data_IF_487955079686
#
_entry.id   IF_487955079686
#
_cell.length_a   1.000
_cell.length_b   1.000
_cell.length_c   1.000
_cell.angle_alpha   90.00
_cell.angle_beta   90.00
_cell.angle_gamma   90.00
#
_symmetry.space_group_name_H-M   'P 1'
#
loop_
_entity.id
_entity.type
_entity.pdbx_description
1 polymer ?
#
# COMPACT_ATOMS: atom_id res chain seq x y z
N UNK A 1 -42.26 28.79 1.71
CA UNK A 1 -42.60 30.35 1.45
C UNK A 1 -42.69 31.03 2.72
N UNK A 2 -43.02 32.37 3.20
CA UNK A 2 -43.47 32.75 4.27
C UNK A 2 -43.83 34.07 3.78
N UNK A 3 -44.87 34.68 4.20
CA UNK A 3 -45.05 36.50 3.82
C UNK A 3 -44.86 36.73 5.44
N UNK A 4 -44.83 37.89 5.23
CA UNK A 4 -45.04 38.87 6.21
C UNK A 4 -44.40 38.59 7.56
N UNK A 5 -42.73 38.23 7.34
CA UNK A 5 -42.01 37.66 8.30
C UNK A 5 -41.13 38.62 8.99
N UNK A 6 -40.17 38.97 9.83
CA UNK A 6 -39.38 39.20 10.32
C UNK A 6 -38.41 38.71 9.66
N UNK A 7 -37.46 39.38 8.97
CA UNK A 7 -36.50 39.63 8.17
C UNK A 7 -34.81 39.58 9.05
N UNK A 8 -34.39 39.13 8.66
CA UNK A 8 -32.17 38.96 9.97
C UNK A 8 -31.61 38.82 8.52
N UNK A 9 -30.03 39.91 9.38
CA UNK A 9 -29.46 39.85 8.80
C UNK A 9 -27.55 39.67 9.96
N UNK A 10 -27.06 38.53 9.82
CA UNK A 10 -26.49 37.61 11.01
C UNK A 10 -27.12 38.26 12.35
N UNK A 11 -28.63 37.98 12.76
CA UNK A 11 -28.95 37.77 13.87
C UNK A 11 -29.87 39.02 14.37
N UNK A 12 -29.57 40.04 13.56
CA UNK A 12 -30.30 41.66 13.66
C UNK A 12 -31.30 41.66 12.78
N UNK A 13 -32.55 42.23 13.31
CA UNK A 13 -33.67 42.37 12.63
C UNK A 13 -33.89 44.09 11.84
N UNK A 14 -33.66 43.41 10.25
CA UNK A 14 -33.77 44.10 9.35
C UNK A 14 -35.10 44.53 8.47
N UNK A 15 -35.68 43.95 8.93
CA UNK A 15 -37.07 44.54 8.75
C UNK A 15 -38.04 42.90 8.51
N UNK A 16 -39.30 43.67 7.91
CA UNK A 16 -40.50 42.69 7.72
C UNK A 16 -41.01 42.73 6.46
N UNK A 17 -40.82 41.11 5.75
CA UNK A 17 -41.29 41.13 4.28
C UNK A 17 -41.64 39.49 3.70
N UNK A 18 -41.56 39.58 2.39
CA UNK A 18 -40.97 37.99 2.37
C UNK A 18 -39.97 37.02 2.07
N UNK A 19 -40.01 36.24 2.57
CA UNK A 19 -38.71 35.21 2.33
C UNK A 19 -38.82 34.06 1.65
N UNK A 20 -37.99 34.24 0.95
CA UNK A 20 -37.85 31.94 -0.11
C UNK A 20 -36.93 32.04 -0.15
N UNK A 21 -36.70 30.36 0.04
CA UNK A 21 -35.88 29.64 0.30
C UNK A 21 -36.52 28.49 -0.84
N UNK A 22 -35.34 28.47 -1.81
CA UNK A 22 -35.03 26.65 -2.87
C UNK A 22 -33.90 25.88 -2.40
N UNK A 23 -34.37 24.88 -1.83
CA UNK A 23 -33.48 24.13 -1.65
C UNK A 23 -32.65 23.40 -3.14
N UNK A 24 -31.23 23.00 -2.46
CA UNK A 24 -30.46 22.83 -3.86
C UNK A 24 -30.22 21.45 -3.27
N UNK A 25 -30.70 20.50 -4.62
CA UNK A 25 -30.53 18.73 -4.45
C UNK A 25 -29.27 18.54 -5.45
N UNK A 26 -28.64 17.42 -5.21
CA UNK A 26 -28.09 17.01 -5.85
C UNK A 26 -28.13 15.36 -5.38
N UNK A 27 -28.60 14.61 -6.72
CA UNK A 27 -28.87 13.41 -6.72
C UNK A 27 -29.98 12.72 -5.35
N UNK A 28 -31.13 13.43 -5.39
CA UNK A 28 -32.13 13.67 -4.41
C UNK A 28 -31.26 13.74 -3.18
N UNK A 29 -29.82 14.11 -2.60
CA UNK A 29 -29.55 14.56 -1.59
C UNK A 29 -29.76 15.91 -1.14
N UNK A 30 -29.93 16.97 -0.25
CA UNK A 30 -29.88 18.25 0.08
C UNK A 30 -28.54 18.85 0.20
N UNK A 31 -28.07 19.27 -0.35
CA UNK A 31 -26.70 19.75 -0.70
C UNK A 31 -26.70 21.31 0.07
N UNK A 32 -27.87 22.06 0.14
CA UNK A 32 -27.99 23.41 0.62
C UNK A 32 -29.27 24.28 0.58
N UNK A 33 -29.50 25.12 0.58
CA UNK A 33 -30.89 25.71 0.38
C UNK A 33 -30.05 27.66 -0.11
N UNK A 34 -30.79 27.96 -1.08
CA UNK A 34 -30.76 29.54 -1.73
C UNK A 34 -31.81 30.34 -1.03
N UNK A 35 -31.51 31.28 -0.48
CA UNK A 35 -32.14 32.29 0.26
C UNK A 35 -32.23 33.36 -0.38
N UNK A 36 -33.67 33.81 -0.52
CA UNK A 36 -33.77 35.45 -0.88
C UNK A 36 -35.04 36.04 -0.27
N UNK A 37 -34.75 37.45 0.06
CA UNK A 37 -35.79 38.18 1.32
C UNK A 37 -35.63 39.52 0.19
N UNK A 38 -36.72 40.48 0.67
CA UNK A 38 -36.98 41.58 0.35
C UNK A 38 -37.47 42.36 1.83
N UNK A 39 -36.57 43.00 2.35
CA UNK A 39 -36.45 43.55 3.28
C UNK A 39 -37.01 45.27 3.56
N UNK A 40 -36.57 45.72 2.46
CA UNK A 40 -36.89 47.25 1.87
C UNK A 40 -37.77 47.54 1.20
N UNK A 41 -38.85 46.78 1.19
CA UNK A 41 -40.14 47.04 0.58
C UNK A 41 -41.26 45.96 1.14
N UNK A 42 -41.54 45.93 2.22
CA UNK A 42 -42.58 45.20 3.04
C UNK A 42 -44.20 44.97 2.64
N UNK A 43 -44.43 45.93 1.73
CA UNK A 43 -46.03 45.66 1.28
C UNK A 43 -45.98 45.03 -0.36
N UNK A 44 -44.79 45.11 -0.67
CA UNK A 44 -44.47 44.53 -2.72
C UNK A 44 -44.67 43.12 -2.30
N UNK A 45 -45.65 42.67 -3.27
CA UNK A 45 -46.03 41.57 -3.61
C UNK A 45 -45.07 40.46 -4.12
N UNK A 46 -44.85 39.61 -3.57
CA UNK A 46 -44.35 38.42 -4.59
C UNK A 46 -44.77 38.09 -5.74
N UNK A 47 -43.89 38.39 -6.72
CA UNK A 47 -44.24 37.84 -8.16
C UNK A 47 -44.28 36.30 -8.49
N UNK A 48 -45.40 35.78 -9.24
CA UNK A 48 -45.24 34.45 -9.60
C UNK A 48 -44.05 33.77 -10.06
N UNK A 49 -43.27 34.71 -10.99
CA UNK A 49 -42.07 34.20 -11.52
C UNK A 49 -40.88 34.32 -10.83
N UNK A 50 -40.81 34.93 -9.57
CA UNK A 50 -39.36 35.12 -8.51
C UNK A 50 -39.09 34.04 -7.60
N UNK A 51 -40.43 32.93 -7.62
CA UNK A 51 -40.42 31.51 -6.93
C UNK A 51 -39.90 31.03 -7.79
N UNK A 52 -40.61 30.59 -9.69
CA UNK A 52 -39.52 29.91 -10.38
C UNK A 52 -38.66 30.16 -10.81
N UNK A 53 -37.90 31.38 -10.82
CA UNK A 53 -36.44 32.17 -11.20
C UNK A 53 -35.54 31.64 -9.68
N UNK A 54 -35.94 31.46 -8.56
CA UNK A 54 -35.05 30.91 -7.43
C UNK A 54 -35.09 29.68 -7.52
N UNK A 55 -35.66 28.79 -8.02
CA UNK A 55 -36.10 27.50 -8.39
C UNK A 55 -35.20 27.01 -9.58
N UNK A 56 -35.37 27.78 -10.46
CA UNK A 56 -34.61 27.49 -11.26
C UNK A 56 -32.85 28.33 -11.44
N UNK A 57 -32.71 28.94 -10.30
CA UNK A 57 -30.95 29.84 -9.79
C UNK A 57 -31.14 28.05 -8.66
N UNK A 58 -31.97 27.81 -8.12
CA UNK A 58 -31.27 26.55 -6.97
C UNK A 58 -30.71 25.41 -7.95
N UNK A 59 -31.30 24.90 -9.19
CA UNK A 59 -30.88 24.02 -10.50
C UNK A 59 -29.46 24.56 -10.87
N UNK A 60 -28.91 25.27 -11.19
CA UNK A 60 -28.18 26.00 -11.63
C UNK A 60 -26.91 25.83 -10.85
N UNK A 61 -27.09 26.31 -9.72
CA UNK A 61 -26.53 25.70 -8.14
C UNK A 61 -25.75 24.55 -8.62
N UNK A 62 -27.08 23.85 -7.82
CA UNK A 62 -26.72 22.53 -7.98
C UNK A 62 -25.95 21.89 -9.14
N UNK A 63 -26.34 22.00 -10.29
CA UNK A 63 -25.25 21.64 -11.46
C UNK A 63 -23.45 22.19 -11.38
N UNK A 64 -23.57 23.57 -11.19
CA UNK A 64 -22.26 24.32 -10.90
C UNK A 64 -21.56 23.80 -9.64
N UNK A 65 -21.79 23.30 -8.53
CA UNK A 65 -21.09 23.11 -7.25
C UNK A 65 -21.21 21.61 -7.66
N UNK A 66 -21.98 20.37 -7.89
CA UNK A 66 -21.40 19.04 -8.43
C UNK A 66 -20.32 18.79 -9.63
N UNK A 67 -20.11 19.75 -10.63
CA UNK A 67 -18.81 20.07 -11.57
C UNK A 67 -17.90 20.76 -10.63
N UNK A 68 -18.02 21.32 -10.03
CA UNK A 68 -16.68 22.39 -9.25
C UNK A 68 -16.06 20.91 -8.14
N UNK A 69 -17.01 20.16 -7.50
CA UNK A 69 -16.55 18.78 -6.80
C UNK A 69 -15.98 17.59 -7.72
N UNK A 70 -16.51 17.30 -8.90
CA UNK A 70 -16.39 16.35 -9.63
C UNK A 70 -15.02 16.84 -10.29
N UNK A 71 -14.87 18.41 -10.94
CA UNK A 71 -13.60 18.27 -11.17
C UNK A 71 -12.25 18.43 -10.14
N UNK A 72 -12.38 19.12 -9.35
CA UNK A 72 -11.99 18.68 -7.93
C UNK A 72 -11.20 17.33 -7.31
N UNK A 73 -12.47 16.43 -7.62
CA UNK A 73 -12.10 15.08 -7.20
C UNK A 73 -11.14 14.20 -8.38
N UNK A 74 -11.06 14.84 -9.63
CA UNK A 74 -10.73 13.95 -11.11
C UNK A 74 -9.29 15.49 -10.79
N UNK A 75 -8.87 16.50 -10.43
CA UNK A 75 -7.41 16.73 -10.34
C UNK A 75 -6.77 16.24 -9.03
N UNK A 76 -7.47 15.96 -7.73
CA UNK A 76 -7.00 15.05 -6.57
C UNK A 76 -6.54 13.72 -7.39
N UNK A 77 -7.42 12.76 -7.74
CA UNK A 77 -7.01 11.62 -8.49
C UNK A 77 -5.84 12.09 -9.47
N UNK A 78 -5.78 12.77 -10.47
CA UNK A 78 -4.68 12.97 -11.21
C UNK A 78 -3.57 13.56 -10.03
N UNK A 79 -3.19 14.11 -9.59
CA UNK A 79 -2.52 14.38 -8.50
C UNK A 79 -1.41 13.15 -7.80
N UNK A 80 -3.11 12.39 -7.32
CA UNK A 80 -2.26 10.96 -6.54
C UNK A 80 -1.45 10.18 -7.54
N UNK A 81 -2.15 10.27 -8.70
CA UNK A 81 -1.90 9.36 -9.96
C UNK A 81 0.13 10.08 -10.30
N UNK A 82 -0.58 11.27 -10.14
CA UNK A 82 1.57 11.11 -10.32
C UNK A 82 2.29 10.94 -9.15
N UNK A 83 2.30 11.16 -8.19
CA UNK A 83 2.90 11.17 -7.23
C UNK A 83 2.89 9.33 -6.77
N UNK A 84 1.70 8.73 -7.36
CA UNK A 84 2.17 7.03 -6.83
C UNK A 84 3.14 6.79 -8.41
N UNK A 85 3.24 6.92 -9.46
CA UNK A 85 3.79 6.88 -10.51
C UNK A 85 5.14 7.89 -9.92
N UNK A 86 5.69 8.81 -9.82
CA UNK A 86 6.84 8.95 -9.12
C UNK A 86 7.39 8.28 -8.27
N UNK A 87 6.90 7.84 -7.28
CA UNK A 87 7.19 6.70 -5.92
C UNK A 87 7.68 5.56 -6.84
N UNK A 88 6.77 4.79 -7.89
CA UNK A 88 6.79 3.66 -8.25
C UNK A 88 7.62 3.52 -9.27
N UNK A 89 8.49 5.05 -9.51
CA UNK A 89 10.17 4.71 -10.71
C UNK A 89 10.99 4.98 -9.44
N UNK A 90 11.00 5.82 -8.18
CA UNK A 90 11.91 5.46 -7.58
C UNK A 90 12.20 4.37 -6.98
N UNK A 91 11.35 3.95 -6.20
CA UNK A 91 11.40 2.28 -6.22
C UNK A 91 11.73 1.46 -6.55
N UNK A 92 11.79 1.58 -8.24
CA UNK A 92 12.24 0.70 -9.57
C UNK A 92 13.61 0.82 -9.36
N UNK A 93 14.42 1.58 -8.68
CA UNK A 93 15.92 2.15 -9.19
C UNK A 93 16.45 1.27 -7.81
N UNK A 94 15.92 0.89 -6.98
CA UNK A 94 16.27 0.44 -5.89
C UNK A 94 16.81 -0.88 -6.01
N UNK A 95 17.94 -1.51 -5.17
CA UNK A 95 18.53 -2.81 -5.68
C UNK A 95 18.37 -3.69 -4.51
N UNK A 96 17.85 -3.77 -3.73
CA UNK A 96 18.14 -4.80 -2.56
C UNK A 96 16.36 -4.57 -1.88
N UNK A 97 15.67 -5.81 -1.36
CA UNK A 97 14.91 -5.98 -0.96
C UNK A 97 14.70 -5.14 0.02
N UNK A 98 16.06 -5.40 1.08
CA UNK A 98 15.87 -3.98 2.09
C UNK A 98 15.89 -2.99 2.20
N UNK A 99 16.78 -2.15 1.13
CA UNK A 99 16.51 -0.87 0.84
C UNK A 99 15.23 -0.69 0.56
N UNK A 100 14.50 -1.32 -0.33
CA UNK A 100 12.84 -1.37 -1.03
C UNK A 100 12.18 -0.92 0.31
N UNK A 101 12.06 -1.78 1.05
CA UNK A 101 10.91 -1.94 2.27
C UNK A 101 11.35 -0.64 2.79
N UNK A 102 13.20 0.04 3.11
CA UNK A 102 13.10 1.29 3.48
C UNK A 102 12.67 2.18 2.88
N UNK A 103 12.92 2.34 1.46
CA UNK A 103 12.83 3.22 0.24
C UNK A 103 11.27 3.79 0.77
N UNK A 104 10.75 2.76 0.66
CA UNK A 104 9.10 2.36 0.25
C UNK A 104 8.72 3.16 1.63
N UNK A 105 9.25 3.00 2.91
CA UNK A 105 9.06 3.59 4.15
C UNK A 105 8.63 5.39 3.98
N UNK A 106 10.28 5.29 3.64
CA UNK A 106 10.62 6.89 4.09
C UNK A 106 9.84 7.66 2.66
N UNK A 107 9.25 7.20 1.34
CA UNK A 107 8.48 7.63 0.54
C UNK A 107 7.38 7.74 0.80
N UNK A 108 6.84 6.86 1.34
CA UNK A 108 5.35 6.12 2.07
C UNK A 108 5.18 7.95 3.02
N UNK A 109 6.10 8.25 4.31
CA UNK A 109 6.29 9.30 4.64
C UNK A 109 5.96 10.95 4.14
N UNK A 110 7.21 10.83 3.60
CA UNK A 110 7.45 12.13 3.00
C UNK A 110 7.28 12.77 1.62
N UNK A 111 6.70 12.01 0.87
CA UNK A 111 5.66 12.35 -0.19
C UNK A 111 4.09 11.70 -0.59
N UNK A 112 3.92 10.70 0.23
CA UNK A 112 2.22 10.74 0.82
C UNK A 112 1.44 10.83 2.01
N UNK A 113 2.17 11.35 2.54
CA UNK A 113 1.87 12.06 4.16
C UNK A 113 1.55 11.26 4.83
N UNK A 114 1.58 9.76 4.95
CA UNK A 114 1.83 8.76 5.39
C UNK A 114 2.35 9.29 6.82
N UNK A 115 1.81 9.35 8.50
CA UNK A 115 1.96 9.70 9.53
C UNK A 115 2.91 8.96 9.96
N UNK A 116 2.55 8.03 10.86
CA UNK A 116 3.08 6.62 10.84
C UNK A 116 3.33 5.45 10.21
N UNK A 117 3.93 4.86 8.99
CA UNK A 117 3.85 4.34 7.92
C UNK A 117 4.68 3.15 8.19
N UNK A 118 4.19 1.91 8.28
CA UNK A 118 5.26 0.67 8.41
C UNK A 118 5.06 -0.29 7.73
N UNK A 119 5.65 -1.49 7.33
CA UNK A 119 5.61 -2.19 6.45
C UNK A 119 6.04 -3.65 7.01
N UNK A 120 5.85 -4.51 7.27
CA UNK A 120 5.49 -6.20 8.21
C UNK A 120 5.20 -6.79 7.03
N UNK A 121 6.00 -8.16 7.17
CA UNK A 121 6.05 -9.16 6.13
C UNK A 121 5.60 -10.58 7.06
N UNK A 122 4.72 -11.13 6.45
CA UNK A 122 4.12 -12.14 6.75
C UNK A 122 4.90 -13.33 6.83
N UNK A 123 5.39 -14.38 7.94
CA UNK A 123 5.80 -15.92 8.26
C UNK A 123 4.86 -16.41 8.43
N UNK A 124 4.33 -17.29 7.19
CA UNK A 124 3.34 -18.34 7.37
C UNK A 124 4.08 -19.71 8.05
N UNK A 125 5.02 -20.18 8.39
CA UNK A 125 5.53 -20.79 9.11
C UNK A 125 4.94 -20.46 10.36
N UNK A 126 5.10 -19.41 11.35
CA UNK A 126 5.36 -19.03 12.41
C UNK A 126 4.13 -18.19 12.84
N UNK A 127 3.19 -18.26 11.68
CA UNK A 127 1.88 -17.43 11.56
C UNK A 127 1.30 -15.76 12.18
N UNK A 128 2.91 -15.41 11.89
CA UNK A 128 3.48 -14.31 12.91
C UNK A 128 3.76 -12.94 11.31
N UNK A 129 3.89 -11.86 12.37
CA UNK A 129 4.41 -10.67 11.13
C UNK A 129 5.87 -10.11 11.77
N UNK A 130 6.95 -9.87 10.89
CA UNK A 130 7.61 -9.50 10.87
C UNK A 130 8.27 -8.36 10.68
N UNK A 131 8.18 -7.24 11.80
CA UNK A 131 8.70 -5.94 11.31
C UNK A 131 9.98 -5.43 10.32
N UNK A 132 9.75 -4.45 9.60
CA UNK A 132 10.94 -4.25 8.67
C UNK A 132 11.31 -2.57 9.02
N UNK A 133 10.77 -1.56 8.47
CA UNK A 133 11.09 -0.29 9.15
C UNK A 133 9.55 0.18 8.92
N UNK A 134 9.68 1.60 9.88
CA UNK A 134 8.48 2.20 10.12
C UNK A 134 9.22 3.41 10.22
N UNK A 135 7.25 4.24 11.36
CA UNK A 135 7.54 6.03 11.39
C UNK A 135 7.29 5.64 12.72
N UNK A 136 8.17 6.59 13.63
CA UNK A 136 7.93 6.81 15.33
C UNK A 136 6.73 7.42 15.44
N UNK A 137 5.92 7.41 16.58
CA UNK A 137 4.89 8.66 17.34
C UNK A 137 5.60 9.73 17.29
N UNK A 138 6.97 10.53 16.72
CA UNK A 138 6.99 11.84 16.61
C UNK A 138 7.42 11.98 15.41
N UNK A 139 6.61 11.07 14.33
CA UNK A 139 7.00 11.28 13.01
C UNK A 139 9.06 11.00 12.39
N UNK A 140 9.61 10.04 13.02
CA UNK A 140 10.65 9.81 12.57
C UNK A 140 10.75 8.47 12.10
N UNK A 141 11.91 8.36 11.00
CA UNK A 141 12.31 7.00 10.57
C UNK A 141 12.68 5.97 11.55
N UNK A 142 12.13 4.72 12.06
CA UNK A 142 12.83 3.73 12.83
C UNK A 142 13.07 2.53 11.98
N UNK A 143 13.91 2.13 12.16
CA UNK A 143 14.23 0.51 11.94
C UNK A 143 14.01 -0.08 13.29
N UNK A 144 12.94 -1.20 12.48
CA UNK A 144 11.95 -2.23 13.60
C UNK A 144 12.67 -3.50 13.82
N UNK A 145 13.14 -4.00 12.32
CA UNK A 145 13.35 -5.05 12.36
C UNK A 145 14.79 -5.71 13.84
N UNK A 146 14.21 -6.75 13.84
CA UNK A 146 14.18 -7.76 15.23
C UNK A 146 13.52 -7.38 16.21
N UNK A 147 12.08 -6.43 15.99
CA UNK A 147 10.83 -6.44 16.34
C UNK A 147 10.26 -7.78 16.41
N UNK A 148 9.89 -8.82 17.56
CA UNK A 148 8.92 -9.64 17.00
C UNK A 148 7.28 -8.82 18.06
N UNK A 149 7.05 -7.94 16.90
CA UNK A 149 6.15 -7.56 17.43
C UNK A 149 4.85 -8.59 17.45
N UNK A 150 4.27 -8.67 18.58
CA UNK A 150 3.35 -9.63 19.12
C UNK A 150 2.09 -9.00 18.62
N UNK A 151 2.38 -9.24 17.15
CA UNK A 151 0.69 -8.92 16.47
C UNK A 151 -0.20 -10.15 16.74
N UNK A 152 -0.64 -10.42 17.89
CA UNK A 152 -2.12 -10.63 18.11
C UNK A 152 -3.00 -9.66 17.38
N UNK A 153 -2.87 -9.88 16.16
CA UNK A 153 -4.09 -9.71 15.26
C UNK A 153 -4.50 -10.96 14.29
N UNK A 154 -5.06 -11.65 15.25
CA UNK A 154 -5.66 -12.98 14.65
C UNK A 154 -6.46 -12.46 13.52
N UNK A 155 -7.20 -11.20 13.32
CA UNK A 155 -8.03 -10.73 13.04
C UNK A 155 -7.36 -10.27 11.64
N UNK A 156 -6.38 -9.43 11.45
CA UNK A 156 -5.52 -9.42 10.59
C UNK A 156 -5.32 -10.18 9.81
N UNK A 157 -4.46 -11.16 9.91
CA UNK A 157 -4.57 -12.49 9.34
C UNK A 157 -5.69 -13.56 8.54
N UNK A 158 -6.19 -13.41 9.70
CA UNK A 158 -7.87 -13.87 9.25
C UNK A 158 -8.62 -13.54 7.87
N UNK A 159 -8.58 -12.13 8.23
CA UNK A 159 -9.09 -11.14 7.76
C UNK A 159 -8.75 -11.52 6.29
N UNK A 160 -7.64 -11.37 6.15
CA UNK A 160 -6.46 -11.10 4.53
C UNK A 160 -6.44 -12.54 4.22
N UNK A 161 -6.04 -13.19 4.43
CA UNK A 161 -5.82 -14.80 4.48
C UNK A 161 -7.28 -15.53 3.39
N UNK A 162 -8.14 -14.97 4.51
CA UNK A 162 -9.91 -15.98 3.72
C UNK A 162 -10.12 -15.13 2.77
N UNK A 163 -9.63 -14.00 2.16
CA UNK A 163 -10.13 -13.04 0.88
C UNK A 163 -11.03 -12.34 1.72
N UNK A 164 -11.39 -12.19 2.32
CA UNK A 164 -12.56 -11.32 2.83
C UNK A 164 -12.70 -10.13 2.81
N UNK A 165 -11.47 -9.34 2.93
CA UNK A 165 -11.22 -8.22 2.64
C UNK A 165 -10.16 -7.20 2.04
N UNK A 166 -10.08 -6.45 1.05
CA UNK A 166 -8.61 -5.77 0.32
C UNK A 166 -8.43 -5.14 0.97
N UNK A 167 -9.01 -4.08 2.50
CA UNK A 167 -8.55 -3.20 3.16
C UNK A 167 -8.96 -3.59 4.14
N UNK A 168 -8.25 -2.80 5.08
CA UNK A 168 -8.96 -2.34 6.96
C UNK A 168 -8.75 -0.94 7.09
N UNK A 169 -10.37 -0.22 7.10
CA UNK A 169 -10.27 0.91 7.26
C UNK A 169 -11.11 1.36 9.28
N UNK A 170 -10.22 1.17 10.32
CA UNK A 170 -10.93 1.57 11.78
C UNK A 170 -10.90 3.07 11.77
N UNK A 171 -12.04 3.85 11.88
CA UNK A 171 -12.24 5.26 11.90
C UNK A 171 -11.97 5.60 13.36
N UNK A 172 -12.46 4.29 14.65
CA UNK A 172 -12.21 4.98 16.06
C UNK A 172 -11.03 3.93 16.61
N UNK A 173 -10.24 3.29 16.57
CA UNK A 173 -9.79 2.64 17.41
C UNK A 173 -8.31 3.26 18.22
N UNK A 174 -8.52 2.44 18.75
CA UNK A 174 -7.16 2.53 20.11
C UNK A 174 -5.76 2.35 19.60
N UNK A 175 -4.56 3.02 19.34
CA UNK A 175 -3.57 2.85 18.51
C UNK A 175 -2.43 2.81 19.73
N UNK A 176 -1.40 2.13 19.27
CA UNK A 176 -0.59 1.48 20.07
C UNK A 176 0.98 1.56 19.84
N UNK A 177 1.61 1.73 20.53
CA UNK A 177 3.60 2.46 19.90
C UNK A 177 4.21 1.36 21.09
N UNK A 178 5.09 0.55 20.37
CA UNK A 178 6.13 0.06 20.95
C UNK A 178 5.37 -1.41 22.24
N UNK A 179 4.12 -1.98 22.06
CA UNK A 179 3.63 -2.52 23.18
C UNK A 179 2.32 -1.72 23.71
N UNK A 180 2.53 -0.04 24.07
CA UNK A 180 1.99 0.72 25.12
C UNK A 180 1.02 1.47 23.66
N UNK A 181 -0.33 1.39 24.86
CA UNK A 181 -1.52 2.39 24.34
C UNK A 181 -0.87 3.61 24.51
N UNK A 182 -0.85 4.69 23.11
CA UNK A 182 -0.23 5.27 22.78
C UNK A 182 -1.41 6.94 22.21
N UNK A 183 -2.94 6.35 22.35
CA UNK A 183 -3.76 7.02 21.89
C UNK A 183 -4.93 6.55 21.26
N UNK A 184 -6.04 7.42 20.55
CA UNK A 184 -7.03 7.06 19.74
C UNK A 184 -7.34 8.03 18.42
N UNK A 185 -7.74 6.98 18.02
CA UNK A 185 -7.72 7.46 16.17
C UNK A 185 -8.27 6.61 15.04
N UNK A 186 -8.08 7.05 13.55
CA UNK A 186 -7.94 5.95 12.89
C UNK A 186 -6.96 5.02 12.66
N UNK A 187 -6.97 3.93 11.96
CA UNK A 187 -5.83 2.84 11.29
C UNK A 187 -6.40 2.51 9.76
N UNK A 188 -5.34 2.17 9.03
CA UNK A 188 -5.47 1.99 7.59
C UNK A 188 -4.67 0.45 7.74
N UNK A 189 -5.06 -0.69 7.61
CA UNK A 189 -4.02 -1.27 6.97
C UNK A 189 -4.69 -2.14 5.93
N UNK A 190 -3.42 -2.56 5.19
CA UNK A 190 -3.72 -3.05 3.48
C UNK A 190 -2.83 -3.60 3.51
N UNK A 191 -3.00 -4.90 2.71
CA UNK A 191 -2.28 -6.48 2.76
C UNK A 191 -1.60 -6.00 1.08
N UNK A 192 0.16 -6.28 1.34
CA UNK A 192 1.14 -6.62 0.27
C UNK A 192 0.81 -8.30 -0.27
N UNK A 193 0.30 -8.22 -1.29
CA UNK A 193 0.15 -9.82 -1.78
C UNK A 193 1.22 -9.75 -3.15
N UNK A 194 1.84 -10.97 -3.24
CA UNK A 194 2.20 -11.43 -4.84
C UNK A 194 2.04 -12.80 -5.09
N UNK A 195 1.32 -12.63 -6.33
CA UNK A 195 -0.01 -13.50 -6.62
C UNK A 195 -1.04 -14.34 -6.32
N UNK A 196 -1.28 -13.16 -5.53
CA UNK A 196 -2.66 -13.53 -4.91
C UNK A 196 -2.49 -14.20 -3.22
N UNK A 197 -1.36 -14.51 -2.92
CA UNK A 197 -0.73 -14.64 -1.62
C UNK A 197 -0.55 -13.55 -1.28
N UNK A 198 -0.41 -13.83 0.89
CA UNK A 198 -0.44 -12.49 1.82
C UNK A 198 0.99 -12.88 1.51
N UNK A 199 1.76 -11.58 1.45
CA UNK A 199 3.38 -11.35 1.49
C UNK A 199 3.24 -10.55 2.66
N UNK A 200 2.31 -9.62 3.48
CA UNK A 200 2.85 -8.62 4.15
C UNK A 200 1.57 -7.65 4.41
N UNK A 201 1.66 -6.75 4.88
CA UNK A 201 0.73 -5.59 5.45
C UNK A 201 1.35 -4.64 5.34
N UNK A 202 1.06 -3.27 5.05
CA UNK A 202 1.40 -2.10 5.56
C UNK A 202 0.15 -1.46 6.10
N UNK A 203 0.66 -0.71 7.36
CA UNK A 203 0.56 0.16 8.59
C UNK A 203 0.31 1.80 8.56
N UNK A 204 -0.43 2.52 8.25
CA UNK A 204 -1.05 4.15 8.83
C UNK A 204 -1.71 4.20 9.87
N UNK A 205 -1.43 5.13 10.60
CA UNK A 205 -2.45 5.64 11.49
C UNK A 205 -2.40 7.61 11.92
N UNK A 206 -3.31 8.30 12.37
CA UNK A 206 -3.49 9.56 12.46
C UNK A 206 -3.09 10.16 13.68
N UNK A 207 -1.95 9.52 14.93
CA UNK A 207 -1.50 9.59 16.20
C UNK A 207 -0.95 10.67 16.39
N UNK A 208 -0.52 11.93 14.82
CA UNK A 208 0.42 12.50 15.57
C UNK A 208 -0.27 13.69 14.99
N UNK A 209 -1.11 13.95 14.10
CA UNK A 209 -1.71 15.15 13.84
C UNK A 209 -3.15 15.02 14.07
N UNK A 210 -3.72 13.96 14.38
CA UNK A 210 -5.36 13.36 13.90
C UNK A 210 -6.17 14.52 13.61
N UNK A 211 -5.73 14.29 11.81
CA UNK A 211 -6.86 14.89 10.83
C UNK A 211 -7.59 13.41 11.24
N UNK A 212 -8.53 14.29 10.46
CA UNK A 212 -9.91 13.33 9.83
C UNK A 212 -9.61 12.49 8.54
N UNK A 213 -10.10 11.11 8.36
CA UNK A 213 -9.50 10.55 6.98
C UNK A 213 -9.73 10.79 6.24
N UNK A 214 -8.58 11.36 5.18
CA UNK A 214 -9.07 11.85 4.13
C UNK A 214 -9.53 10.67 3.16
N UNK A 215 -10.49 10.88 2.36
CA UNK A 215 -11.52 10.30 1.57
C UNK A 215 -10.88 9.43 0.48
N UNK A 216 -9.67 9.80 -0.55
CA UNK A 216 -8.65 9.64 -1.54
C UNK A 216 -7.70 8.02 -0.62
N UNK A 217 -7.18 8.71 0.97
CA UNK A 217 -6.24 7.69 1.69
C UNK A 217 -6.48 6.23 0.95
N UNK A 218 -7.55 5.25 1.48
CA UNK A 218 -7.81 3.88 1.69
C UNK A 218 -7.30 3.22 0.12
N UNK A 219 -7.84 4.39 -0.91
CA UNK A 219 -7.04 4.02 -2.42
C UNK A 219 -5.78 4.36 -3.06
N UNK A 220 -5.03 4.97 -2.38
CA UNK A 220 -4.05 5.68 -2.32
C UNK A 220 -2.79 4.44 -2.06
N UNK A 221 -3.45 4.02 -0.83
CA UNK A 221 -2.90 3.04 0.65
C UNK A 221 -2.95 1.59 -0.58
N UNK A 222 -4.07 1.12 -0.86
CA UNK A 222 -4.25 0.27 -1.88
C UNK A 222 -3.34 0.05 -3.76
N UNK A 223 -3.19 0.68 -4.19
CA UNK A 223 -2.47 1.56 -5.15
C UNK A 223 -1.12 1.30 -4.97
N UNK A 224 -0.55 1.71 -3.77
CA UNK A 224 0.64 1.75 -2.96
C UNK A 224 1.33 0.35 -2.86
N UNK A 225 0.27 -0.25 -1.99
CA UNK A 225 0.80 -1.50 -1.94
C UNK A 225 1.09 -2.64 -2.90
N UNK A 226 0.18 -2.09 -4.41
CA UNK A 226 0.15 -3.26 -5.24
C UNK A 226 1.59 -2.44 -5.83
N UNK A 227 2.07 -1.04 -5.87
CA UNK A 227 3.13 -1.09 -6.47
C UNK A 227 4.50 -1.28 -6.02
N UNK A 228 4.34 -1.65 -4.39
CA UNK A 228 5.55 -2.32 -3.73
C UNK A 228 5.08 -3.82 -3.47
N UNK A 229 4.41 -4.63 -3.82
CA UNK A 229 4.20 -5.88 -4.07
C UNK A 229 4.70 -6.28 -5.47
N UNK A 230 4.66 -5.40 -6.72
CA UNK A 230 5.16 -5.21 -8.07
C UNK A 230 6.67 -5.34 -8.02
N UNK A 231 7.08 -4.19 -7.08
CA UNK A 231 8.53 -4.26 -6.83
C UNK A 231 8.85 -5.23 -6.23
N UNK A 232 8.46 -6.23 -4.97
CA UNK A 232 9.00 -7.39 -4.61
C UNK A 232 9.24 -8.15 -5.15
N UNK A 233 7.80 -8.63 -6.26
CA UNK A 233 7.94 -9.79 -7.11
C UNK A 233 9.24 -9.71 -8.06
N UNK A 234 9.92 -8.42 -8.77
CA UNK A 234 10.29 -8.07 -9.58
C UNK A 234 11.30 -8.53 -8.75
N UNK A 235 12.06 -8.19 -7.69
CA UNK A 235 13.28 -8.40 -7.10
C UNK A 235 13.44 -9.89 -6.70
N UNK A 236 12.62 -10.33 -6.35
CA UNK A 236 12.66 -12.44 -6.45
C UNK A 236 13.14 -12.72 -7.38
N UNK A 237 12.28 -12.39 -8.63
CA UNK A 237 12.36 -12.93 -10.22
C UNK A 237 13.85 -12.13 -10.33
N UNK A 238 14.24 -11.02 -10.34
CA UNK A 238 15.80 -11.10 -10.42
C UNK A 238 17.16 -11.48 -9.98
N UNK A 239 16.73 -12.18 -8.48
CA UNK A 239 17.67 -12.73 -7.72
C UNK A 239 17.10 -14.28 -8.00
N UNK A 240 16.51 -14.76 -8.13
CA UNK A 240 15.63 -16.05 -8.80
C UNK A 240 17.10 -16.36 -10.32
N UNK A 241 16.78 -15.36 -11.42
CA UNK A 241 17.38 -15.34 -12.58
C UNK A 241 19.33 -15.58 -12.33
N UNK A 242 19.49 -14.35 -11.49
CA UNK A 242 21.40 -14.09 -11.13
C UNK A 242 21.39 -15.65 -10.02
N UNK A 243 20.47 -16.11 -9.40
CA UNK A 243 21.16 -17.16 -8.64
C UNK A 243 21.06 -18.59 -9.54
N UNK A 244 20.43 -18.68 -10.61
CA UNK A 244 20.31 -19.78 -12.14
C UNK A 244 21.41 -19.91 -12.85
N UNK A 245 21.93 -18.33 -13.11
CA UNK A 245 22.67 -17.89 -13.72
C UNK A 245 24.37 -18.23 -13.09
N UNK A 246 23.91 -18.36 -11.87
CA UNK A 246 25.69 -18.23 -11.25
C UNK A 246 25.96 -20.21 -10.94
N UNK A 247 24.63 -20.57 -10.66
CA UNK A 247 25.02 -22.22 -10.67
C UNK A 247 25.04 -22.81 -11.93
N UNK A 248 24.59 -22.58 -13.00
CA UNK A 248 24.77 -22.66 -14.11
C UNK A 248 26.24 -22.54 -15.23
N UNK A 249 26.77 -21.48 -14.71
CA UNK A 249 27.98 -20.89 -14.66
C UNK A 249 29.00 -21.96 -14.28
N UNK A 250 28.94 -22.26 -13.19
CA UNK A 250 29.62 -23.28 -12.26
C UNK A 250 29.33 -24.61 -12.48
N UNK A 251 28.21 -25.20 -13.13
CA UNK A 251 28.56 -26.51 -13.91
C UNK A 251 28.80 -26.52 -15.28
N UNK A 252 29.29 -25.41 -16.06
CA UNK A 252 29.57 -25.37 -17.42
C UNK A 252 31.20 -25.27 -16.97
N UNK A 253 31.50 -24.47 -16.07
CA UNK A 253 33.32 -24.56 -15.61
C UNK A 253 33.44 -25.84 -15.39
N UNK A 254 32.73 -26.62 -14.34
CA UNK A 254 32.84 -28.06 -13.93
C UNK A 254 33.03 -29.11 -15.34
N UNK A 255 32.31 -28.89 -15.95
CA UNK A 255 32.04 -29.88 -17.40
C UNK A 255 33.14 -29.21 -18.11
N UNK A 256 33.99 -28.05 -18.14
CA UNK A 256 35.11 -27.85 -19.19
C UNK A 256 36.20 -28.11 -18.56
N UNK A 257 36.11 -27.81 -17.05
CA UNK A 257 37.36 -28.51 -16.05
C UNK A 257 37.34 -30.19 -16.36
N UNK A 258 36.34 -31.06 -16.45
CA UNK A 258 36.58 -32.43 -16.44
C UNK A 258 36.50 -32.73 -17.84
N UNK A 259 36.60 -32.05 -19.09
CA UNK A 259 36.49 -32.12 -20.61
C UNK A 259 37.79 -32.22 -20.50
N UNK A 260 38.75 -31.18 -20.19
CA UNK A 260 40.24 -30.62 -20.04
C UNK A 260 40.80 -31.66 -19.34
N UNK A 261 40.63 -32.47 -18.88
CA UNK A 261 41.30 -33.61 -18.09
C UNK A 261 41.82 -34.49 -18.39
N UNK A 262 43.22 -34.81 -18.56
CA UNK A 262 43.77 -35.83 -19.08
C UNK A 262 44.12 -36.70 -18.51
N UNK A 263 44.09 -37.14 -17.07
CA UNK A 263 43.94 -37.66 -16.38
C UNK A 263 42.99 -38.11 -15.37
N UNK A 264 43.04 -39.06 -14.29
CA UNK A 264 42.43 -39.53 -13.53
C UNK A 264 42.27 -38.50 -12.25
N UNK A 265 43.50 -38.58 -12.20
CA UNK A 265 43.76 -37.59 -10.89
C UNK A 265 43.48 -36.35 -11.41
N UNK A 266 43.23 -35.68 -12.23
CA UNK A 266 42.72 -34.08 -12.76
C UNK A 266 41.13 -34.41 -12.50
N UNK A 267 40.43 -35.32 -13.31
CA UNK A 267 38.99 -35.62 -13.14
C UNK A 267 38.66 -35.88 -11.76
N UNK A 268 39.41 -36.48 -11.03
CA UNK A 268 39.28 -36.70 -9.45
C UNK A 268 39.26 -35.32 -8.46
N UNK A 269 40.71 -34.22 -9.29
CA UNK A 269 40.35 -32.51 -8.59
C UNK A 269 38.99 -31.88 -8.95
N UNK A 270 38.82 -32.45 -10.37
CA UNK A 270 37.50 -31.21 -11.00
C UNK A 270 36.28 -31.53 -10.34
N UNK A 271 35.90 -32.82 -9.65
CA UNK A 271 34.85 -33.44 -9.44
C UNK A 271 34.86 -33.12 -7.96
N UNK A 272 36.11 -33.53 -7.14
CA UNK A 272 35.86 -33.60 -5.54
C UNK A 272 35.91 -32.03 -4.98
N UNK A 273 37.15 -31.34 -5.97
CA UNK A 273 36.87 -30.10 -5.22
C UNK A 273 35.78 -29.01 -5.33
N UNK A 274 35.06 -28.94 -6.01
CA UNK A 274 33.63 -28.09 -6.16
C UNK A 274 32.48 -28.67 -5.20
N UNK A 275 32.70 -29.96 -4.96
CA UNK A 275 31.99 -30.83 -4.39
C UNK A 275 31.89 -31.04 -2.69
N UNK A 276 33.03 -30.97 -2.43
CA UNK A 276 33.87 -31.08 -1.00
C UNK A 276 33.47 -28.90 -0.54
N UNK A 277 33.72 -28.31 -1.51
CA UNK A 277 33.35 -26.77 -0.86
C UNK A 277 31.96 -26.80 -0.52
N UNK A 278 31.04 -27.49 -0.91
CA UNK A 278 29.73 -27.73 -0.59
C UNK A 278 28.82 -27.97 1.03
N UNK A 279 30.28 -27.94 1.43
CA UNK A 279 29.91 -28.36 3.19
C UNK A 279 29.47 -30.15 2.98
N UNK A 280 30.24 -30.97 2.19
CA UNK A 280 30.25 -32.12 2.09
C UNK A 280 31.29 -32.96 2.67
N UNK A 281 31.03 -33.74 3.85
CA UNK A 281 32.74 -34.54 4.88
C UNK A 281 33.31 -35.15 3.91
N UNK A 282 32.52 -35.87 2.91
CA UNK A 282 33.72 -36.27 1.84
C UNK A 282 33.08 -36.71 0.45
N UNK A 283 33.71 -36.41 -0.52
CA UNK A 283 33.60 -37.14 -1.81
C UNK A 283 34.47 -38.10 -2.23
N UNK A 284 34.06 -39.36 -2.80
CA UNK A 284 34.71 -40.25 -2.96
C UNK A 284 34.62 -41.01 -4.69
N UNK A 285 35.72 -40.83 -5.39
CA UNK A 285 35.20 -41.77 -6.83
C UNK A 285 35.84 -42.94 -6.92
N UNK A 286 35.05 -44.15 -7.38
CA UNK A 286 35.61 -45.52 -7.69
C UNK A 286 35.71 -45.55 -9.01
N UNK A 287 36.53 -46.35 -9.55
CA UNK A 287 36.73 -47.28 -10.88
C UNK A 287 36.77 -48.63 -10.47
N UNK A 288 35.71 -49.17 -11.06
CA UNK A 288 35.18 -51.00 -11.16
C UNK A 288 35.86 -51.36 -12.78
N UNK A 289 36.77 -52.11 -12.37
CA UNK A 289 37.69 -52.74 -13.27
C UNK A 289 36.38 -54.46 -13.83
N UNK A 290 35.97 -54.96 -15.10
CA UNK A 290 35.07 -55.54 -15.37
C UNK A 290 35.74 -56.41 -16.04
N UNK A 291 35.31 -58.02 -16.30
CA UNK A 291 35.91 -58.97 -16.27
C UNK A 291 35.08 -59.53 -17.82
N UNK A 292 35.67 -60.07 -18.58
CA UNK A 292 34.73 -60.56 -19.74
C UNK A 292 33.47 -60.90 -19.91
N UNK A 293 32.73 -60.93 -18.74
CA UNK A 293 31.09 -61.48 -18.38
C UNK A 293 30.55 -60.31 -17.67
N UNK A 294 31.32 -59.62 -17.45
CA UNK A 294 30.49 -57.65 -16.84
C UNK A 294 30.62 -57.83 -14.92
N UNK A 295 31.04 -58.84 -14.79
CA UNK A 295 31.77 -58.57 -13.62
C UNK A 295 32.75 -57.79 -12.37
N UNK A 296 32.37 -57.61 -11.62
CA UNK A 296 33.85 -56.47 -11.24
C UNK A 296 34.63 -57.04 -10.57
N UNK A 297 36.20 -57.47 -11.05
CA UNK A 297 37.60 -57.92 -10.81
C UNK A 297 38.19 -57.20 -9.60
N UNK A 298 38.15 -55.96 -9.75
CA UNK A 298 38.81 -55.01 -9.02
C UNK A 298 38.27 -53.48 -8.69
N UNK A 299 39.01 -52.84 -7.59
CA UNK A 299 37.85 -51.06 -7.49
C UNK A 299 39.20 -50.99 -6.46
N UNK A 300 39.99 -50.09 -7.05
CA UNK A 300 41.20 -48.99 -7.12
C UNK A 300 40.41 -47.96 -6.06
N UNK A 301 40.98 -47.57 -5.35
CA UNK A 301 40.99 -46.26 -3.95
C UNK A 301 41.27 -44.72 -4.79
#
# INVERSE_FOLDING_TARGET
MERDVPLYDPGVLIGHGWHLTAPIWQNEELIGALFAQEPTNPGRPLKLYESDLLASYGAVLANLIGRLQNEQAVQESLRMQQILHEVNLDLSQVQTLDDLFKEAVQLGHDRLDLERFSIYLYHEDRGAFAATFGVDAKGRFRDERGGEYDLSMPDVVVTFKDMRQRIIVAENSTLWDEGNQAGEGWHITVPIRLQNVLYGVMFTDNLITRRDLPSYLPDMMSAFSSIVGNQIERKLAEQSVTAALAESQRLYEMSAQLNAAASMDEILEAVVVPVAGQGLAAANLFTLEMDGNGRPEWMEW
#
